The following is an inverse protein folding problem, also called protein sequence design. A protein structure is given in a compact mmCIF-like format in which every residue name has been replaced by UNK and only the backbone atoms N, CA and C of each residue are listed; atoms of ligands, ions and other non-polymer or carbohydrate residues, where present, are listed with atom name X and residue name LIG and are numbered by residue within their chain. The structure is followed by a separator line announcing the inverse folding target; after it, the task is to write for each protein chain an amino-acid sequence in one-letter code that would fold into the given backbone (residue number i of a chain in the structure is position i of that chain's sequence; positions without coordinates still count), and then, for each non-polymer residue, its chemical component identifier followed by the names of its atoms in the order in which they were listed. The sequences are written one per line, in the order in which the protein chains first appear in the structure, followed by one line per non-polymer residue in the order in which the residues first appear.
data_IF_785687300202
#
_entry.id   IF_785687300202
#
_cell.length_a   1.000
_cell.length_b   1.000
_cell.length_c   1.000
_cell.angle_alpha   90.00
_cell.angle_beta   90.00
_cell.angle_gamma   90.00
#
_symmetry.space_group_name_H-M   'P 1'
#
loop_
_entity.id
_entity.type
_entity.pdbx_description
1 polymer ?
#
# COMPACT_ATOMS: atom_id res chain seq x y z
N UNK A 1 13.58 30.68 6.16
CA UNK A 1 12.91 29.78 7.06
C UNK A 1 11.98 29.35 6.28
N UNK A 2 11.85 28.03 6.49
CA UNK A 2 10.80 27.40 5.83
C UNK A 2 9.54 27.62 6.60
N UNK A 3 8.26 28.04 5.87
CA UNK A 3 6.84 28.66 6.33
C UNK A 3 6.33 27.46 7.29
N UNK A 4 6.03 27.73 8.46
CA UNK A 4 5.28 26.91 9.47
C UNK A 4 4.44 26.05 8.65
N UNK A 5 3.81 25.92 7.59
CA UNK A 5 3.30 25.15 6.96
C UNK A 5 3.96 23.52 6.20
N UNK A 6 4.96 24.38 5.63
CA UNK A 6 6.27 23.16 5.64
C UNK A 6 6.80 22.32 6.65
N UNK A 7 7.02 22.92 7.49
CA UNK A 7 7.84 22.45 8.88
C UNK A 7 6.65 21.35 9.48
N UNK A 8 5.29 21.92 9.08
CA UNK A 8 4.31 20.86 9.75
C UNK A 8 3.88 19.65 8.94
N UNK A 9 4.21 19.60 7.56
CA UNK A 9 4.07 19.06 6.31
C UNK A 9 4.82 18.08 6.74
N UNK A 10 6.59 18.50 6.49
CA UNK A 10 7.22 17.31 7.18
C UNK A 10 7.07 16.78 8.04
N UNK A 11 7.00 17.52 9.41
CA UNK A 11 6.35 16.65 10.55
C UNK A 11 5.54 15.62 10.62
N UNK A 12 4.00 15.52 10.21
CA UNK A 12 3.56 14.94 9.90
C UNK A 12 3.73 13.94 8.78
N UNK A 13 4.38 14.06 8.11
CA UNK A 13 4.77 12.89 7.20
C UNK A 13 5.63 12.05 7.59
N UNK A 14 6.61 12.43 8.63
CA UNK A 14 7.51 11.65 9.19
C UNK A 14 6.70 10.46 9.97
N UNK A 15 5.88 11.63 10.76
CA UNK A 15 5.01 10.13 11.53
C UNK A 15 3.94 9.26 11.39
N UNK A 16 3.51 9.86 10.14
CA UNK A 16 2.97 9.30 9.28
C UNK A 16 3.48 7.32 8.62
N UNK A 17 4.66 8.36 8.15
CA UNK A 17 5.89 7.52 7.54
C UNK A 17 6.28 5.99 8.84
N UNK A 18 6.80 6.43 9.80
CA UNK A 18 7.13 6.05 10.66
C UNK A 18 6.01 4.86 11.65
N UNK A 19 4.68 5.58 11.48
CA UNK A 19 3.40 4.58 12.06
C UNK A 19 3.40 3.57 10.96
N UNK A 20 3.22 3.96 9.16
CA UNK A 20 3.14 3.29 8.63
C UNK A 20 3.90 1.80 8.40
N UNK A 21 5.33 2.25 8.20
CA UNK A 21 6.13 1.32 8.55
C UNK A 21 6.36 0.14 9.87
N UNK A 22 5.74 0.93 10.90
CA UNK A 22 5.26 -0.25 12.39
C UNK A 22 4.18 -0.86 12.08
N UNK A 23 3.12 -0.30 11.36
CA UNK A 23 2.00 -1.07 10.87
C UNK A 23 1.90 -2.05 9.90
N UNK A 24 3.01 -1.89 8.64
CA UNK A 24 2.78 -2.95 8.24
C UNK A 24 3.95 -4.10 8.40
N UNK A 25 5.06 -3.45 9.43
CA UNK A 25 6.18 -5.08 9.90
C UNK A 25 4.91 -5.47 11.12
N UNK A 26 4.06 -4.66 11.17
CA UNK A 26 2.71 -5.64 12.52
C UNK A 26 2.14 -6.17 11.34
N UNK A 27 1.71 -6.14 10.29
CA UNK A 27 0.61 -7.04 9.54
C UNK A 27 1.64 -8.24 9.02
N UNK A 28 2.61 -8.42 8.84
CA UNK A 28 3.23 -9.51 8.65
C UNK A 28 3.82 -10.45 9.92
N UNK A 29 3.87 -9.80 11.00
CA UNK A 29 4.11 -10.67 12.22
C UNK A 29 2.86 -10.92 12.83
N UNK A 30 2.29 -10.22 13.02
CA UNK A 30 0.93 -9.73 14.30
C UNK A 30 -0.14 -9.01 13.43
N UNK A 31 -0.83 -9.53 12.29
CA UNK A 31 -2.35 -8.80 11.58
C UNK A 31 -3.12 -8.53 12.06
N UNK A 32 -4.06 -9.38 13.15
CA UNK A 32 -5.30 -9.63 13.76
C UNK A 32 -4.81 -8.32 14.65
N UNK A 33 -3.71 -8.63 15.72
CA UNK A 33 -3.60 -7.27 16.53
C UNK A 33 -3.06 -6.10 16.06
N UNK A 34 -2.56 -6.07 14.91
CA UNK A 34 -2.50 -4.66 14.36
C UNK A 34 -3.82 -4.01 13.53
N UNK A 35 -4.95 -4.34 13.21
CA UNK A 35 -6.36 -4.26 12.31
C UNK A 35 -6.56 -3.92 13.67
N UNK A 36 -6.74 -4.60 14.71
CA UNK A 36 -7.18 -4.55 16.14
C UNK A 36 -7.21 -3.27 16.41
N UNK A 37 -5.71 -3.17 16.77
CA UNK A 37 -5.46 -1.52 17.26
C UNK A 37 -5.91 -0.27 16.32
N UNK A 38 -5.78 -0.42 14.96
CA UNK A 38 -5.94 0.52 13.92
C UNK A 38 -7.82 1.15 13.88
N UNK A 39 -7.98 -0.03 14.23
CA UNK A 39 -9.59 0.06 14.49
C UNK A 39 -9.74 0.64 15.63
N UNK A 40 -9.55 0.05 16.68
CA UNK A 40 -9.79 0.84 17.77
C UNK A 40 -9.20 2.21 18.23
N UNK A 41 -8.19 2.39 17.48
CA UNK A 41 -7.97 4.18 17.93
C UNK A 41 -8.44 4.48 16.56
N UNK A 42 -9.40 4.62 15.47
CA UNK A 42 -10.37 4.67 14.72
C UNK A 42 -8.69 5.65 13.66
N UNK A 43 -7.79 5.43 13.39
CA UNK A 43 -6.70 5.98 13.00
C UNK A 43 -7.38 6.03 11.13
N UNK A 44 -7.87 7.18 10.45
CA UNK A 44 -8.34 7.03 9.51
C UNK A 44 -7.06 7.64 8.19
N UNK A 45 -5.87 7.68 8.54
CA UNK A 45 -4.72 7.93 7.99
C UNK A 45 -3.79 6.60 7.77
N UNK A 46 -3.90 6.21 9.13
CA UNK A 46 -3.00 4.68 9.08
C UNK A 46 -4.21 3.51 8.08
N UNK A 47 -5.25 3.56 8.23
CA UNK A 47 -6.31 2.66 7.34
C UNK A 47 -6.07 2.99 5.93
N UNK A 48 -6.00 4.30 5.68
CA UNK A 48 -5.70 4.80 4.22
C UNK A 48 -5.06 4.06 4.03
N UNK A 49 -3.43 4.43 4.80
CA UNK A 49 -2.17 3.70 4.69
C UNK A 49 -2.18 1.80 4.05
N UNK A 50 -2.25 1.31 4.91
CA UNK A 50 -2.44 0.12 5.37
C UNK A 50 -3.49 -0.67 4.19
N UNK A 51 -4.73 -0.88 4.45
CA UNK A 51 -5.61 -0.94 3.42
C UNK A 51 -5.64 -0.58 1.80
N UNK A 52 -4.59 0.63 1.48
CA UNK A 52 -4.04 1.21 -0.03
C UNK A 52 -2.99 0.13 -0.10
N UNK A 53 -2.18 -0.48 0.62
CA UNK A 53 -1.25 -1.04 0.13
C UNK A 53 -1.24 -2.20 -1.30
N UNK A 54 -2.57 -2.70 -1.51
CA UNK A 54 -2.90 -3.56 -2.58
C UNK A 54 -2.57 -2.68 -3.97
N UNK A 55 -3.25 -1.52 -3.45
CA UNK A 55 -3.39 -0.31 -4.81
C UNK A 55 -2.05 0.38 -4.78
N UNK A 56 -1.30 0.69 -4.07
CA UNK A 56 -0.63 1.59 -4.12
C UNK A 56 0.81 -0.05 -4.92
N UNK A 57 0.92 -0.59 -4.32
CA UNK A 57 1.76 -1.84 -5.01
C UNK A 57 1.29 -2.20 -6.59
N UNK A 58 0.23 -2.09 -6.79
CA UNK A 58 -0.34 -2.13 -7.99
C UNK A 58 -0.23 -1.21 -8.90
N UNK A 59 -0.11 0.19 -8.64
CA UNK A 59 -0.32 1.94 -9.24
C UNK A 59 1.15 1.95 -9.12
N UNK A 60 1.94 1.51 -8.05
CA UNK A 60 3.49 1.78 -8.00
C UNK A 60 3.88 0.61 -9.02
N UNK A 61 3.50 -0.13 -9.72
CA UNK A 61 4.20 -1.22 -10.47
C UNK A 61 3.86 -1.08 -11.82
N UNK A 62 2.75 0.15 -12.23
CA UNK A 62 2.61 0.25 -13.40
C UNK A 62 3.20 1.24 -13.73
N UNK A 63 3.50 2.35 -13.28
CA UNK A 63 4.38 3.35 -12.53
C UNK A 63 5.74 2.59 -13.05
N UNK A 64 6.06 1.84 -12.42
CA UNK A 64 7.56 1.17 -13.07
C UNK A 64 7.99 0.61 -14.70
N UNK A 65 6.69 -0.02 -14.67
CA UNK A 65 6.45 -0.93 -16.00
C UNK A 65 6.35 0.74 -17.27
N UNK A 66 5.74 1.83 -17.03
CA UNK A 66 5.04 2.96 -17.86
C UNK A 66 6.42 3.77 -17.68
N UNK A 67 7.58 3.59 -17.01
CA UNK A 67 8.91 4.53 -16.58
C UNK A 67 9.55 3.95 -17.78
N UNK A 68 9.69 2.55 -17.11
CA UNK A 68 10.50 1.61 -17.69
C UNK A 68 9.93 1.49 -19.07
N UNK A 69 9.36 1.97 -19.77
CA UNK A 69 9.19 1.79 -21.34
C UNK A 69 9.90 2.48 -22.12
N UNK A 70 9.78 4.00 -21.23
CA UNK A 70 10.29 5.22 -21.78
C UNK A 70 11.60 5.34 -21.73
N UNK A 71 11.87 4.59 -20.73
CA UNK A 71 13.69 4.86 -20.62
C UNK A 71 14.17 3.84 -21.67
N UNK A 72 13.78 2.60 -22.15
CA UNK A 72 14.01 2.09 -23.48
C UNK A 72 13.28 2.49 -24.80
N UNK A 73 13.11 3.70 -25.15
CA UNK A 73 12.24 4.23 -25.88
C UNK A 73 11.59 3.19 -26.77
N UNK A 74 10.17 2.55 -26.32
CA UNK A 74 9.81 1.29 -26.45
C UNK A 74 8.67 2.09 -27.30
N UNK A 75 8.41 1.47 -28.54
CA UNK A 75 7.09 1.75 -29.57
C UNK A 75 6.00 1.64 -29.09
N UNK A 76 4.94 2.57 -29.32
CA UNK A 76 3.84 2.89 -28.94
C UNK A 76 3.30 2.35 -29.38
N UNK A 77 2.19 1.89 -28.39
CA UNK A 77 1.19 0.82 -28.75
C UNK A 77 1.93 -0.72 -29.16
N UNK A 78 2.97 -1.40 -29.02
CA UNK A 78 3.61 -2.36 -29.00
C UNK A 78 3.62 -2.77 -27.81
N UNK A 79 3.02 -4.35 -27.08
CA UNK A 79 3.51 -4.79 -25.87
C UNK A 79 4.13 -6.03 -25.79
N UNK A 80 5.30 -5.97 -25.08
CA UNK A 80 6.08 -7.24 -25.51
C UNK A 80 5.69 -8.21 -24.31
N UNK A 81 6.12 -9.38 -24.32
CA UNK A 81 5.79 -10.48 -23.82
C UNK A 81 6.72 -10.18 -22.03
N UNK A 82 7.60 -9.30 -21.75
CA UNK A 82 7.75 -8.91 -20.71
C UNK A 82 7.14 -7.99 -19.88
N UNK A 83 6.76 -6.89 -20.77
CA UNK A 83 5.46 -5.78 -19.97
C UNK A 83 4.26 -6.79 -19.60
N UNK A 84 3.33 -7.53 -20.19
CA UNK A 84 2.46 -8.29 -20.39
C UNK A 84 2.96 -9.50 -18.75
N UNK A 85 3.72 -9.91 -18.87
CA UNK A 85 4.60 -10.70 -17.43
C UNK A 85 4.62 -9.74 -16.28
N UNK A 86 5.19 -8.52 -16.94
CA UNK A 86 5.32 -7.62 -15.74
C UNK A 86 4.12 -7.10 -15.00
N UNK A 87 2.97 -7.01 -15.88
CA UNK A 87 1.99 -6.29 -15.47
C UNK A 87 1.25 -7.67 -14.60
N UNK A 88 1.16 -8.80 -14.96
CA UNK A 88 0.27 -9.75 -14.34
C UNK A 88 1.43 -10.26 -13.08
N UNK A 89 2.50 -10.00 -13.13
CA UNK A 89 2.77 -10.46 -11.84
C UNK A 89 2.67 -9.21 -10.93
N UNK A 90 2.74 -7.95 -11.24
CA UNK A 90 2.08 -6.50 -10.33
C UNK A 90 0.70 -7.07 -9.91
N UNK A 91 -0.09 -7.54 -10.79
CA UNK A 91 -1.53 -7.73 -10.45
C UNK A 91 -1.85 -9.04 -9.53
N UNK A 92 -1.49 -9.89 -9.84
CA UNK A 92 -1.04 -10.90 -8.99
C UNK A 92 -0.58 -11.16 -7.48
N UNK A 93 0.34 -10.37 -7.65
CA UNK A 93 0.93 -9.69 -6.13
C UNK A 93 0.42 -8.66 -5.70
N UNK A 94 -0.55 -7.71 -6.40
CA UNK A 94 -1.54 -6.76 -5.57
C UNK A 94 -3.05 -7.59 -4.81
N UNK A 95 -3.36 -8.36 -5.99
CA UNK A 95 -4.27 -9.76 -5.55
C UNK A 95 -4.37 -10.23 -4.41
N UNK A 96 -3.02 -11.13 -4.43
CA UNK A 96 -2.65 -11.56 -3.05
C UNK A 96 -2.80 -10.73 -2.10
N UNK A 97 -1.80 -9.62 -1.78
CA UNK A 97 -1.95 -8.77 -0.68
C UNK A 97 -3.35 -7.97 -0.40
N UNK A 98 -4.47 -8.19 -1.42
CA UNK A 98 -5.79 -7.89 -1.15
C UNK A 98 -6.11 -8.71 0.03
N UNK A 99 -6.18 -9.86 -0.77
CA UNK A 99 -7.15 -11.18 -0.14
C UNK A 99 -6.17 -11.53 0.95
N UNK A 100 -5.05 -11.35 1.45
CA UNK A 100 -4.47 -11.19 3.06
C UNK A 100 -5.01 -10.43 4.03
N UNK A 101 -5.25 -9.23 3.63
CA UNK A 101 -5.40 -7.64 4.21
C UNK A 101 -7.20 -7.79 4.72
N UNK A 102 -7.82 -8.27 3.35
CA UNK A 102 -9.64 -8.42 3.33
C UNK A 102 -10.00 -9.89 4.28
N UNK A 103 -8.92 -11.11 4.25
CA UNK A 103 -9.27 -11.73 5.08
C UNK A 103 -8.77 -11.53 6.52
N UNK A 104 -8.04 -10.77 6.98
CA UNK A 104 -7.48 -10.53 8.22
C UNK A 104 -8.38 -9.34 8.43
N UNK A 105 -9.21 -8.68 7.74
CA UNK A 105 -10.17 -7.23 8.07
C UNK A 105 -11.17 -8.29 8.76
N UNK A 106 -11.80 -9.13 7.82
CA UNK A 106 -13.13 -9.85 8.18
C UNK A 106 -12.69 -10.59 9.08
N UNK A 107 -11.77 -11.36 9.56
CA UNK A 107 -11.97 -11.56 11.14
C UNK A 107 -11.90 -10.89 12.15
N UNK A 108 -11.13 -9.62 12.20
CA UNK A 108 -11.42 -8.68 13.03
C UNK A 108 -12.62 -8.21 13.33
N UNK A 109 -13.41 -8.02 12.34
CA UNK A 109 -14.87 -7.56 11.84
C UNK A 109 -15.43 -8.69 12.89
N UNK A 110 -15.35 -9.84 12.35
CA UNK A 110 -16.07 -11.21 13.06
C UNK A 110 -16.43 -10.94 14.60
N UNK A 111 -14.94 -11.17 15.06
CA UNK A 111 -14.56 -10.97 16.52
C UNK A 111 -14.87 -10.09 17.31
N UNK A 112 -15.19 -8.73 16.53
CA UNK A 112 -15.53 -7.85 16.94
C UNK A 112 -16.95 -7.31 17.08
N UNK A 113 -17.69 -7.82 16.34
CA UNK A 113 -18.83 -7.75 16.75
C UNK A 113 -19.48 -8.30 18.18
N UNK A 114 -20.18 -7.47 18.80
CA UNK A 114 -21.22 -7.78 20.13
C UNK A 114 -21.69 -9.25 20.13
#
# INVERSE_FOLDING_TARGET
MPSKILQYGILLSLKEGYLFCRNSLGLLEHPFKTFRTIFREQDRSQMLLVFGIPAYIFVGGLGLIWAGRRLIDAPRGVWGFWTYSGLLVSFFISLGIFFYVGYWLWQVIKKTKP
#
